data_IF_352218407234
#
_entry.id   IF_352218407234
#
_cell.length_a   1.000
_cell.length_b   1.000
_cell.length_c   1.000
_cell.angle_alpha   90.00
_cell.angle_beta   90.00
_cell.angle_gamma   90.00
#
_symmetry.space_group_name_H-M   'P 1'
#
loop_
_entity.id
_entity.type
_entity.pdbx_description
1 polymer ?
#
# COMPACT_ATOMS: atom_id res chain seq x y z
N UNK A 1 -9.05 -40.99 -7.28
CA UNK A 1 -10.02 -41.46 -6.53
C UNK A 1 -10.50 -40.71 -5.29
N UNK A 2 -11.74 -40.98 -5.77
CA UNK A 2 -13.35 -40.74 -4.73
C UNK A 2 -12.76 -39.75 -3.54
N UNK A 3 -13.60 -38.15 -3.21
CA UNK A 3 -15.06 -38.41 -3.52
C UNK A 3 -15.18 -37.33 -2.86
N UNK A 4 -16.93 -36.89 -4.23
CA UNK A 4 -17.21 -35.59 -4.36
C UNK A 4 -17.98 -34.81 -3.19
N UNK A 5 -18.14 -33.97 -2.65
CA UNK A 5 -19.15 -33.26 -1.29
C UNK A 5 -19.00 -31.62 -1.96
N UNK A 6 -19.79 -31.82 -2.74
CA UNK A 6 -20.71 -30.28 -3.10
C UNK A 6 -21.38 -30.16 -2.37
N UNK A 7 -21.90 -28.96 -1.67
CA UNK A 7 -23.12 -28.76 -0.74
C UNK A 7 -23.54 -27.10 -1.17
N UNK A 8 -24.31 -27.54 -1.83
CA UNK A 8 -25.30 -26.45 -2.42
C UNK A 8 -26.41 -25.89 -1.33
N UNK A 9 -26.49 -24.03 -0.76
CA UNK A 9 -27.54 -23.86 0.06
C UNK A 9 -28.47 -22.90 -0.59
N UNK A 10 -29.04 -23.39 -1.08
CA UNK A 10 -30.35 -22.56 -2.16
C UNK A 10 -31.23 -21.73 -1.02
N UNK A 11 -31.49 -19.95 -0.93
CA UNK A 11 -32.62 -19.79 0.43
C UNK A 11 -33.44 -18.84 -0.66
N UNK A 12 -34.85 -19.79 -0.28
CA UNK A 12 -35.75 -18.89 -0.90
C UNK A 12 -36.25 -17.90 -0.20
N UNK A 13 -36.90 -16.55 -0.66
CA UNK A 13 -37.02 -15.68 -0.10
C UNK A 13 -38.55 -15.46 -0.24
N UNK A 14 -39.57 -15.97 0.64
CA UNK A 14 -41.24 -15.61 0.29
C UNK A 14 -41.22 -14.03 0.48
N UNK A 15 -41.88 -13.84 -0.87
CA UNK A 15 -42.64 -12.66 -1.22
C UNK A 15 -43.85 -12.27 -0.64
N UNK A 16 -44.42 -11.80 0.11
CA UNK A 16 -46.09 -11.28 0.44
C UNK A 16 -46.57 -10.10 -0.14
N UNK A 17 -47.19 -10.36 -1.17
CA UNK A 17 -47.58 -9.36 -1.58
C UNK A 17 -48.96 -9.00 -1.20
N UNK A 18 -49.15 -7.87 -0.75
CA UNK A 18 -50.98 -7.80 0.06
C UNK A 18 -51.24 -6.46 -0.45
N UNK A 19 -52.00 -5.83 -1.42
CA UNK A 19 -52.12 -4.63 -1.93
C UNK A 19 -53.60 -4.00 -1.10
N UNK A 20 -53.67 -2.50 -0.82
CA UNK A 20 -55.11 -1.67 -1.33
C UNK A 20 -56.35 -1.79 0.07
N UNK A 21 -56.75 -1.11 0.32
CA UNK A 21 -57.04 1.22 0.06
C UNK A 21 -57.58 1.13 1.04
N UNK A 22 -57.86 2.93 1.26
CA UNK A 22 -58.62 4.22 2.21
C UNK A 22 -58.17 4.38 3.27
N UNK A 23 -57.78 5.09 3.22
CA UNK A 23 -58.80 6.91 3.32
C UNK A 23 -59.46 6.63 4.89
N UNK A 24 -59.69 8.40 5.66
CA UNK A 24 -59.41 8.30 7.17
C UNK A 24 -60.76 9.03 7.68
N UNK A 25 -60.87 8.75 8.90
CA UNK A 25 -61.36 10.07 9.75
C UNK A 25 -61.37 9.85 11.34
N UNK A 26 -61.58 10.10 12.45
CA UNK A 26 -60.66 11.61 12.74
C UNK A 26 -60.68 11.63 14.18
N UNK A 27 -59.51 12.60 14.57
CA UNK A 27 -59.57 12.98 15.87
C UNK A 27 -59.80 13.42 16.97
N UNK A 28 -60.43 13.08 18.27
CA UNK A 28 -60.98 13.58 19.28
C UNK A 28 -60.18 14.74 19.95
N UNK A 29 -60.48 15.70 20.36
CA UNK A 29 -59.85 16.54 21.26
C UNK A 29 -59.18 16.59 22.45
N UNK A 30 -57.74 17.33 22.56
CA UNK A 30 -57.08 17.72 23.77
C UNK A 30 -57.79 18.49 24.36
N UNK A 31 -57.71 18.03 26.05
CA UNK A 31 -57.93 19.32 26.78
C UNK A 31 -56.75 19.80 27.14
N UNK A 32 -56.87 21.12 27.30
CA UNK A 32 -56.37 22.22 28.34
C UNK A 32 -55.89 21.98 29.25
N UNK A 33 -54.70 22.09 30.06
CA UNK A 33 -54.41 22.23 31.01
C UNK A 33 -53.12 21.48 30.99
N UNK A 34 -51.82 22.47 31.97
CA UNK A 34 -51.80 23.80 32.64
C UNK A 34 -50.15 23.72 32.96
N UNK A 35 -50.11 25.05 32.95
CA UNK A 35 -48.50 25.54 33.45
C UNK A 35 -48.26 24.79 34.52
N UNK A 36 -47.26 23.50 34.50
CA UNK A 36 -46.40 23.55 35.71
C UNK A 36 -44.85 23.65 35.65
N UNK A 37 -44.17 24.63 36.25
CA UNK A 37 -42.89 24.88 36.47
C UNK A 37 -42.02 23.83 36.21
N UNK A 38 -41.03 23.81 35.21
CA UNK A 38 -40.16 22.47 35.04
C UNK A 38 -38.73 23.03 36.31
N UNK A 39 -38.53 22.50 37.56
CA UNK A 39 -37.91 22.09 38.05
C UNK A 39 -36.97 20.85 37.03
N UNK A 40 -35.66 21.05 37.64
CA UNK A 40 -34.57 19.92 36.54
C UNK A 40 -34.39 18.46 36.92
N UNK A 41 -35.48 17.71 36.65
CA UNK A 41 -35.98 16.50 36.44
C UNK A 41 -34.71 15.92 35.90
N UNK A 42 -33.99 15.35 37.54
CA UNK A 42 -32.78 13.92 37.01
C UNK A 42 -33.72 13.05 36.13
N UNK A 43 -32.52 12.69 34.57
CA UNK A 43 -32.69 11.86 34.05
C UNK A 43 -33.22 10.17 34.39
N UNK A 44 -34.22 9.73 34.48
CA UNK A 44 -34.33 8.87 35.15
C UNK A 44 -33.15 7.38 34.79
N UNK A 45 -32.72 6.65 35.91
CA UNK A 45 -31.59 5.77 35.08
C UNK A 45 -31.86 4.79 34.18
N UNK A 46 -31.45 4.65 33.60
CA UNK A 46 -31.95 3.85 32.03
C UNK A 46 -32.41 2.28 32.42
N UNK A 47 -33.62 1.96 32.05
CA UNK A 47 -34.18 0.65 32.60
C UNK A 47 -33.28 -0.76 32.28
N UNK A 48 -33.73 -1.49 32.79
CA UNK A 48 -32.97 -3.32 32.69
C UNK A 48 -33.05 -3.63 31.33
N UNK A 49 -33.77 -3.25 30.50
CA UNK A 49 -34.69 -3.13 29.07
C UNK A 49 -33.37 -2.79 28.50
N UNK A 50 -33.20 -1.27 28.87
CA UNK A 50 -32.25 -0.53 27.91
C UNK A 50 -30.65 -1.06 27.78
N UNK A 51 -30.36 -0.88 28.97
CA UNK A 51 -29.36 -2.01 29.22
C UNK A 51 -28.91 -3.00 28.19
N UNK A 52 -30.02 -3.89 28.27
CA UNK A 52 -29.63 -5.42 27.36
C UNK A 52 -29.38 -4.53 26.08
N UNK A 53 -30.31 -4.19 25.68
CA UNK A 53 -30.26 -4.07 24.23
C UNK A 53 -29.02 -3.01 23.56
N UNK A 54 -28.81 -1.81 24.39
CA UNK A 54 -27.02 -1.46 24.39
C UNK A 54 -25.93 -2.80 24.52
N UNK A 55 -25.63 -2.93 24.93
CA UNK A 55 -24.80 -4.62 25.04
C UNK A 55 -25.17 -4.95 23.95
N UNK A 56 -26.30 -5.62 23.57
CA UNK A 56 -26.55 -6.26 22.48
C UNK A 56 -26.02 -5.59 21.27
N UNK A 57 -26.31 -4.31 20.74
CA UNK A 57 -26.26 -3.16 19.57
C UNK A 57 -24.17 -3.73 19.69
N UNK A 58 -23.91 -3.18 20.88
CA UNK A 58 -22.34 -3.37 20.98
C UNK A 58 -21.51 -4.69 20.76
N UNK A 59 -22.05 -5.30 20.85
CA UNK A 59 -21.04 -7.13 20.59
C UNK A 59 -21.62 -7.25 19.40
N UNK A 60 -22.59 -6.48 18.60
CA UNK A 60 -23.09 -6.51 17.61
C UNK A 60 -22.38 -6.23 16.49
N UNK A 61 -22.19 -4.86 17.07
CA UNK A 61 -20.89 -3.78 16.49
C UNK A 61 -19.54 -4.42 16.22
N UNK A 62 -19.31 -4.69 17.51
CA UNK A 62 -17.94 -5.37 17.44
C UNK A 62 -17.47 -6.44 17.10
N UNK A 63 -18.54 -7.25 16.71
CA UNK A 63 -18.38 -8.83 15.80
C UNK A 63 -18.15 -8.02 14.20
N UNK A 64 -19.27 -7.37 13.72
CA UNK A 64 -19.10 -6.65 12.42
C UNK A 64 -17.60 -5.90 12.37
N UNK A 65 -17.08 -5.26 12.81
CA UNK A 65 -16.19 -4.62 12.85
C UNK A 65 -14.94 -5.97 13.04
N UNK A 66 -14.89 -6.90 13.39
CA UNK A 66 -13.93 -8.12 12.91
C UNK A 66 -14.10 -8.89 12.42
N UNK A 67 -15.35 -9.17 11.69
CA UNK A 67 -15.61 -9.71 10.75
C UNK A 67 -15.02 -9.11 9.30
N UNK A 68 -15.07 -7.74 8.80
CA UNK A 68 -14.46 -6.72 8.39
C UNK A 68 -13.29 -6.91 8.22
N UNK A 69 -11.93 -7.01 9.61
CA UNK A 69 -10.99 -7.03 9.22
C UNK A 69 -10.23 -8.70 9.05
N UNK A 70 -10.87 -9.97 9.56
CA UNK A 70 -10.83 -11.01 9.07
C UNK A 70 -11.05 -11.08 7.15
N UNK A 71 -11.67 -10.22 7.05
CA UNK A 71 -12.67 -10.64 5.29
C UNK A 71 -11.36 -9.69 4.77
N UNK A 72 -10.69 -8.66 5.09
CA UNK A 72 -9.06 -7.61 4.92
C UNK A 72 -8.43 -8.37 4.91
N UNK A 73 -8.08 -9.29 5.71
CA UNK A 73 -6.75 -10.28 5.77
C UNK A 73 -6.54 -11.15 4.97
N UNK A 74 -7.98 -11.67 4.89
CA UNK A 74 -8.04 -12.78 4.19
C UNK A 74 -7.91 -12.56 2.39
N UNK A 75 -8.46 -10.89 2.19
CA UNK A 75 -8.10 -10.53 0.91
C UNK A 75 -6.51 -10.19 0.59
N UNK A 76 -5.72 -9.69 1.88
CA UNK A 76 -4.21 -9.61 2.14
C UNK A 76 -3.56 -10.82 1.36
N UNK A 77 -4.25 -12.14 2.05
CA UNK A 77 -3.02 -13.12 1.65
C UNK A 77 -3.31 -13.25 0.37
N UNK A 78 -4.98 -13.30 -0.31
CA UNK A 78 -4.48 -13.94 -1.88
C UNK A 78 -4.79 -12.92 -2.91
N UNK A 79 -4.54 -11.63 -2.49
CA UNK A 79 -4.51 -10.62 -3.19
C UNK A 79 -3.30 -10.87 -4.61
N UNK A 80 -1.97 -11.03 -4.31
CA UNK A 80 -0.95 -10.92 -4.72
C UNK A 80 -1.25 -12.52 -5.79
N UNK A 81 -1.95 -13.30 -5.59
CA UNK A 81 -2.10 -15.04 -6.08
C UNK A 81 -3.21 -14.72 -7.26
N UNK A 82 -3.70 -13.89 -7.11
CA UNK A 82 -5.19 -13.68 -7.75
C UNK A 82 -4.58 -12.46 -8.66
N UNK A 83 -3.66 -11.55 -8.63
CA UNK A 83 -2.99 -10.52 -9.77
C UNK A 83 -1.82 -11.47 -10.21
N UNK A 84 -1.13 -12.21 -9.85
CA UNK A 84 -0.50 -13.33 -10.53
C UNK A 84 -1.03 -13.75 -11.44
N UNK A 85 -2.04 -14.30 -10.78
CA UNK A 85 -3.17 -15.80 -12.21
C UNK A 85 -3.53 -14.48 -13.54
N UNK A 86 -3.85 -12.90 -13.04
CA UNK A 86 -3.94 -12.34 -14.28
C UNK A 86 -2.91 -11.95 -15.34
N UNK A 87 -1.85 -11.56 -14.79
CA UNK A 87 -1.01 -10.45 -15.13
C UNK A 87 0.04 -11.62 -15.42
N UNK A 88 0.14 -12.48 -15.13
CA UNK A 88 1.07 -13.52 -15.24
C UNK A 88 1.33 -14.23 -17.07
N UNK A 89 1.82 -14.09 -18.01
CA UNK A 89 1.49 -14.18 -19.49
C UNK A 89 1.63 -15.66 -19.77
N UNK A 90 2.16 -16.85 -18.70
CA UNK A 90 2.55 -17.72 -18.90
C UNK A 90 2.67 -18.64 -17.38
N UNK A 91 1.72 -19.67 -17.38
CA UNK A 91 1.88 -20.70 -15.84
C UNK A 91 3.22 -21.45 -15.63
N UNK A 92 2.85 -21.17 -14.04
CA UNK A 92 4.50 -22.23 -13.14
C UNK A 92 4.60 -23.31 -14.40
N UNK A 93 3.77 -24.12 -14.88
CA UNK A 93 3.54 -25.62 -15.65
C UNK A 93 4.28 -24.93 -16.83
N UNK A 94 3.79 -23.69 -17.00
CA UNK A 94 4.33 -23.46 -18.94
C UNK A 94 6.29 -22.73 -18.47
N UNK A 95 5.97 -22.08 -17.59
CA UNK A 95 7.57 -21.48 -17.26
C UNK A 95 8.56 -22.47 -16.94
N UNK A 96 7.86 -23.75 -16.27
CA UNK A 96 9.51 -24.58 -15.92
C UNK A 96 9.47 -25.72 -17.08
N UNK A 97 8.62 -25.34 -18.22
CA UNK A 97 9.30 -26.19 -19.37
C UNK A 97 9.82 -24.90 -20.33
N UNK A 98 9.80 -23.76 -20.03
CA UNK A 98 10.78 -22.74 -20.72
C UNK A 98 11.68 -23.09 -21.26
N UNK A 99 12.35 -23.79 -22.30
CA UNK A 99 13.51 -23.44 -22.80
C UNK A 99 14.40 -22.13 -22.16
N UNK A 100 15.30 -21.81 -22.77
CA UNK A 100 16.43 -20.52 -22.90
C UNK A 100 16.21 -20.10 -24.09
N UNK A 101 16.50 -20.92 -24.70
CA UNK A 101 16.45 -20.87 -26.90
C UNK A 101 14.89 -19.87 -27.08
N UNK A 102 14.19 -20.18 -26.52
CA UNK A 102 12.65 -19.41 -26.45
C UNK A 102 12.33 -18.01 -26.04
N UNK A 103 13.61 -18.04 -25.16
CA UNK A 103 14.05 -16.21 -24.94
C UNK A 103 14.77 -15.71 -25.98
N UNK A 104 14.08 -14.63 -26.70
CA UNK A 104 14.74 -13.63 -27.92
C UNK A 104 14.98 -12.25 -27.09
N UNK A 105 15.98 -12.11 -26.70
CA UNK A 105 16.75 -10.48 -26.53
C UNK A 105 16.49 -9.87 -27.49
N UNK A 106 15.77 -8.54 -27.20
CA UNK A 106 15.49 -7.49 -27.99
C UNK A 106 17.17 -6.79 -28.19
N UNK A 107 17.96 -6.79 -27.42
CA UNK A 107 19.15 -6.33 -27.31
C UNK A 107 20.08 -7.08 -26.44
N UNK A 108 21.11 -7.57 -26.67
CA UNK A 108 22.25 -7.94 -25.99
C UNK A 108 23.15 -6.94 -25.00
N UNK A 109 23.15 -5.90 -24.64
CA UNK A 109 23.07 -4.69 -23.97
C UNK A 109 22.31 -4.92 -23.22
N UNK A 110 22.47 -4.89 -21.64
CA UNK A 110 21.58 -4.96 -20.82
C UNK A 110 20.69 -3.19 -20.71
N UNK A 111 19.45 -3.22 -20.49
CA UNK A 111 18.89 -1.85 -20.42
C UNK A 111 18.91 -1.60 -19.18
N UNK A 112 19.63 -2.64 -17.92
CA UNK A 112 19.78 -1.93 -16.29
C UNK A 112 20.53 -3.15 -16.06
N UNK A 113 21.86 -2.43 -15.09
CA UNK A 113 22.55 -3.27 -14.64
C UNK A 113 22.78 -2.78 -13.03
N UNK A 114 22.19 -3.77 -12.06
CA UNK A 114 21.82 -3.55 -10.34
C UNK A 114 22.75 -4.28 -9.50
N UNK A 115 24.23 -4.22 -9.41
CA UNK A 115 24.99 -5.45 -8.96
C UNK A 115 25.57 -6.23 -9.49
N UNK A 116 25.12 -7.19 -9.15
CA UNK A 116 25.06 -8.66 -10.14
C UNK A 116 24.06 -8.92 -10.90
N UNK A 117 23.13 -8.43 -10.89
CA UNK A 117 21.63 -8.61 -11.66
C UNK A 117 22.00 -7.88 -12.68
N UNK A 118 21.50 -8.26 -14.15
CA UNK A 118 21.08 -7.81 -15.26
C UNK A 118 20.45 -7.50 -15.83
N UNK A 119 19.12 -6.78 -16.05
CA UNK A 119 17.89 -6.23 -16.45
C UNK A 119 17.85 -6.19 -18.21
N UNK A 120 17.29 -7.21 -19.20
CA UNK A 120 16.99 -7.32 -20.32
C UNK A 120 15.77 -6.83 -20.71
N UNK A 121 15.44 -6.10 -21.92
CA UNK A 121 14.12 -6.93 -22.64
C UNK A 121 14.11 -7.74 -23.71
N UNK A 122 13.13 -8.88 -23.66
CA UNK A 122 13.05 -10.05 -24.20
C UNK A 122 11.64 -9.64 -24.50
N UNK A 123 11.71 -11.60 -25.67
CA UNK A 123 10.26 -11.81 -26.06
C UNK A 123 9.99 -13.33 -25.42
N UNK A 124 9.26 -13.84 -25.33
CA UNK A 124 9.02 -15.46 -25.32
C UNK A 124 8.61 -15.71 -26.47
N UNK A 125 8.97 -16.45 -27.33
CA UNK A 125 8.37 -17.60 -28.77
C UNK A 125 7.95 -18.65 -28.60
N UNK A 126 6.69 -18.94 -28.73
CA UNK A 126 5.83 -20.22 -28.45
C UNK A 126 5.42 -20.42 -29.85
N UNK A 127 5.28 -21.31 -30.32
CA UNK A 127 4.88 -21.93 -31.77
C UNK A 127 4.50 -21.44 -32.59
N UNK A 128 5.63 -20.59 -33.55
CA UNK A 128 5.51 -19.83 -34.29
C UNK A 128 4.97 -18.34 -34.44
N UNK A 129 4.01 -18.12 -33.92
CA UNK A 129 3.22 -17.05 -33.74
C UNK A 129 3.19 -16.19 -32.47
N UNK A 130 3.18 -16.60 -31.18
CA UNK A 130 2.86 -16.10 -29.82
C UNK A 130 3.95 -15.60 -29.49
N UNK A 131 4.65 -14.03 -29.71
CA UNK A 131 5.13 -13.56 -28.55
C UNK A 131 4.65 -12.76 -27.62
N UNK A 132 5.11 -12.76 -25.85
CA UNK A 132 5.60 -12.54 -25.21
C UNK A 132 6.82 -11.56 -24.62
N UNK A 133 6.19 -9.91 -24.76
CA UNK A 133 7.37 -9.38 -23.88
C UNK A 133 7.42 -9.23 -22.99
N UNK A 134 8.48 -9.83 -22.47
CA UNK A 134 8.77 -10.12 -20.71
C UNK A 134 10.04 -8.75 -20.41
N UNK A 135 10.31 -8.67 -19.12
CA UNK A 135 11.55 -8.17 -18.62
C UNK A 135 12.51 -9.48 -18.36
N UNK A 136 13.70 -9.47 -18.35
CA UNK A 136 14.48 -10.63 -17.76
C UNK A 136 15.69 -10.38 -17.22
N UNK A 137 15.53 -10.56 -15.53
CA UNK A 137 16.51 -10.77 -15.29
C UNK A 137 17.71 -11.82 -14.76
N UNK A 138 18.71 -11.91 -15.34
CA UNK A 138 19.59 -12.39 -15.81
C UNK A 138 20.86 -12.10 -13.89
N UNK A 139 20.62 -13.09 -12.88
CA UNK A 139 21.79 -13.35 -12.04
C UNK A 139 22.80 -13.85 -12.30
N UNK A 140 24.38 -13.29 -12.63
CA UNK A 140 25.32 -14.00 -12.17
C UNK A 140 26.24 -14.33 -11.10
N UNK A 141 26.13 -15.73 -10.86
CA UNK A 141 26.64 -16.04 -9.74
C UNK A 141 28.33 -16.01 -10.21
N UNK A 142 29.04 -15.45 -9.17
CA UNK A 142 30.43 -15.42 -9.06
C UNK A 142 30.79 -16.11 -7.72
N UNK A 143 30.14 -17.87 -8.03
CA UNK A 143 31.02 -18.56 -7.63
C UNK A 143 32.19 -19.22 -7.66
N UNK A 144 33.14 -19.03 -6.79
CA UNK A 144 34.58 -19.01 -7.32
C UNK A 144 34.69 -20.42 -7.53
N UNK A 145 34.44 -21.20 -8.58
CA UNK A 145 34.80 -22.50 -9.23
C UNK A 145 35.73 -22.25 -10.74
N UNK A 146 37.09 -22.35 -10.34
CA UNK A 146 38.15 -22.59 -11.16
C UNK A 146 37.77 -22.85 -12.62
N UNK A 147 36.41 -23.27 -12.76
CA UNK A 147 36.35 -24.55 -13.73
C UNK A 147 35.30 -23.39 -14.37
N UNK A 148 35.08 -22.41 -16.01
CA UNK A 148 34.94 -22.25 -16.74
C UNK A 148 33.84 -22.54 -17.63
N UNK A 149 33.51 -23.97 -17.02
CA UNK A 149 33.12 -24.88 -18.10
C UNK A 149 31.01 -24.92 -17.77
N UNK A 150 30.82 -24.49 -16.49
CA UNK A 150 29.59 -24.95 -16.51
C UNK A 150 28.94 -24.00 -15.18
N UNK A 151 28.60 -22.19 -15.83
CA UNK A 151 28.62 -21.04 -15.21
C UNK A 151 26.81 -21.33 -15.00
N UNK A 152 26.10 -22.35 -14.65
CA UNK A 152 24.83 -22.34 -14.09
C UNK A 152 24.61 -20.72 -13.48
N UNK A 153 23.58 -20.21 -14.65
CA UNK A 153 22.63 -18.53 -14.38
C UNK A 153 21.22 -18.93 -13.85
N UNK A 154 20.78 -17.91 -12.78
CA UNK A 154 19.61 -17.61 -12.34
C UNK A 154 19.01 -16.49 -13.39
N UNK A 155 18.17 -17.52 -13.78
CA UNK A 155 16.92 -16.08 -14.77
C UNK A 155 15.65 -16.24 -14.49
N UNK A 156 15.19 -14.74 -14.26
CA UNK A 156 14.06 -14.40 -13.48
C UNK A 156 13.36 -13.68 -14.64
N UNK A 157 11.86 -14.82 -14.46
CA UNK A 157 10.99 -13.84 -15.73
C UNK A 157 10.09 -13.08 -16.09
N UNK A 158 10.03 -11.87 -15.47
CA UNK A 158 8.77 -11.15 -15.06
C UNK A 158 8.06 -10.57 -16.47
N UNK A 159 6.48 -10.02 -16.39
CA UNK A 159 6.02 -9.03 -16.79
C UNK A 159 6.89 -8.36 -17.49
N UNK A 160 6.03 -7.67 -18.78
CA UNK A 160 7.23 -6.59 -19.22
C UNK A 160 6.65 -4.99 -18.38
N UNK A 161 8.20 -4.79 -17.51
CA UNK A 161 8.42 -3.80 -16.71
C UNK A 161 8.99 -2.54 -17.21
N UNK A 162 8.87 -1.18 -16.98
CA UNK A 162 9.62 -0.26 -17.42
C UNK A 162 10.77 -0.14 -15.54
N UNK A 163 11.51 -0.68 -15.72
CA UNK A 163 12.59 -0.21 -14.91
C UNK A 163 13.80 1.26 -14.86
N UNK A 164 13.18 1.87 -13.57
CA UNK A 164 13.89 3.35 -13.51
C UNK A 164 14.61 3.21 -12.10
N UNK A 165 15.86 3.78 -11.94
CA UNK A 165 16.35 4.17 -10.68
C UNK A 165 15.67 5.51 -9.85
N UNK A 166 15.58 5.72 -8.93
CA UNK A 166 15.30 7.24 -8.26
C UNK A 166 16.11 8.42 -8.64
N UNK A 167 17.49 8.27 -9.24
CA UNK A 167 18.09 9.35 -9.98
C UNK A 167 17.38 9.25 -11.26
N UNK A 168 17.72 8.11 -11.80
CA UNK A 168 16.73 8.39 -13.47
C UNK A 168 15.44 8.81 -13.23
N UNK A 169 14.59 8.63 -12.32
CA UNK A 169 13.38 9.42 -11.98
C UNK A 169 13.90 10.71 -12.22
N UNK A 170 14.16 11.11 -11.26
CA UNK A 170 14.61 12.59 -11.14
C UNK A 170 15.38 13.54 -12.30
N UNK A 171 16.12 12.72 -12.31
CA UNK A 171 16.87 13.56 -14.28
C UNK A 171 15.51 13.69 -15.19
N UNK A 172 14.75 12.13 -15.12
CA UNK A 172 13.77 12.48 -16.48
C UNK A 172 13.01 13.34 -16.38
N UNK A 173 12.65 14.93 -15.67
CA UNK A 173 11.92 16.05 -15.91
C UNK A 173 10.50 15.80 -15.60
N UNK A 174 10.31 14.89 -14.97
CA UNK A 174 9.07 13.97 -14.73
C UNK A 174 7.92 14.88 -13.98
N UNK A 175 8.50 16.08 -12.62
CA UNK A 175 8.13 17.32 -12.45
C UNK A 175 7.77 18.39 -13.82
N UNK A 176 8.29 18.34 -15.04
CA UNK A 176 7.54 19.36 -16.29
C UNK A 176 7.38 18.96 -16.72
N UNK A 177 6.67 17.59 -16.75
CA UNK A 177 4.93 17.02 -17.70
C UNK A 177 3.97 17.52 -17.17
N UNK A 178 4.11 17.16 -15.66
CA UNK A 178 2.80 16.31 -14.53
C UNK A 178 2.52 17.44 -13.77
N UNK A 179 1.44 17.90 -13.37
CA UNK A 179 1.17 19.15 -12.35
C UNK A 179 1.78 18.60 -11.13
N UNK A 180 2.00 19.50 -10.04
CA UNK A 180 2.83 19.52 -8.74
C UNK A 180 2.26 18.83 -8.12
N UNK A 181 0.48 18.98 -8.16
CA UNK A 181 -0.08 17.62 -6.95
C UNK A 181 0.39 16.32 -7.31
N UNK A 182 0.00 16.12 -8.43
CA UNK A 182 -0.33 14.60 -8.92
C UNK A 182 1.50 13.90 -9.11
N UNK A 183 2.36 15.04 -9.28
CA UNK A 183 4.01 15.29 -8.78
C UNK A 183 4.41 14.44 -7.69
N UNK A 184 4.09 15.40 -6.43
CA UNK A 184 4.02 14.97 -4.60
C UNK A 184 3.40 13.99 -4.72
N UNK A 185 1.93 13.79 -4.97
CA UNK A 185 1.13 12.23 -4.23
C UNK A 185 1.90 11.33 -5.05
N UNK A 186 2.99 10.84 -6.72
CA UNK A 186 3.51 10.21 -6.58
C UNK A 186 5.03 9.71 -5.79
N UNK A 187 5.59 10.91 -5.32
CA UNK A 187 6.57 11.19 -4.48
C UNK A 187 5.67 10.23 -3.05
N UNK A 188 4.78 10.76 -2.53
CA UNK A 188 4.19 10.60 -1.22
C UNK A 188 4.24 8.85 -1.27
N UNK A 189 3.44 8.23 -2.35
CA UNK A 189 3.23 7.23 -2.75
C UNK A 189 4.63 5.98 -2.66
N UNK A 190 5.34 6.54 -3.04
CA UNK A 190 6.93 5.94 -3.31
C UNK A 190 7.53 5.75 -2.06
N UNK A 191 7.46 7.00 -1.23
CA UNK A 191 8.02 7.09 0.13
C UNK A 191 7.14 6.23 0.89
N UNK A 192 5.80 5.77 0.76
CA UNK A 192 5.23 5.06 1.82
C UNK A 192 5.68 3.45 1.77
N UNK A 193 6.33 3.06 0.38
CA UNK A 193 6.86 1.92 -0.16
C UNK A 193 7.97 2.13 -0.08
N UNK A 194 9.29 2.76 0.15
CA UNK A 194 10.43 2.74 0.85
C UNK A 194 10.80 2.67 2.03
N UNK A 195 9.61 3.56 2.89
CA UNK A 195 9.42 3.23 4.45
C UNK A 195 8.82 2.06 4.73
N UNK A 196 7.80 1.05 4.60
CA UNK A 196 7.65 0.35 4.72
C UNK A 196 8.61 -0.87 4.55
N UNK A 197 9.82 -0.74 3.05
CA UNK A 197 10.53 -1.77 2.87
C UNK A 197 11.48 -1.86 4.01
N UNK A 198 12.21 -0.43 4.18
CA UNK A 198 13.22 -0.45 5.08
C UNK A 198 13.08 -0.37 6.97
N UNK A 199 11.33 -0.30 7.45
CA UNK A 199 10.88 -1.11 8.44
C UNK A 199 11.17 -2.57 8.52
N UNK A 200 11.10 -3.27 7.67
CA UNK A 200 11.15 -4.53 7.18
C UNK A 200 12.72 -4.79 7.59
N UNK A 201 13.59 -4.07 6.58
CA UNK A 201 14.58 -4.12 6.44
C UNK A 201 15.36 -4.11 8.05
N UNK A 202 14.73 -3.05 8.69
CA UNK A 202 15.31 -2.69 10.19
C UNK A 202 14.82 -3.70 11.13
N UNK A 203 13.84 -4.70 11.19
CA UNK A 203 13.36 -5.87 12.13
C UNK A 203 14.27 -6.99 11.47
N UNK A 204 14.90 -6.91 10.20
CA UNK A 204 15.77 -8.12 10.39
C UNK A 204 17.27 -7.76 10.23
N UNK A 205 17.41 -6.42 11.03
CA UNK A 205 18.43 -5.90 11.82
C UNK A 205 18.98 -5.28 11.07
N UNK A 206 18.91 -5.09 9.98
CA UNK A 206 19.57 -4.01 9.20
C UNK A 206 19.81 -2.42 9.42
N UNK A 207 20.87 -1.89 9.54
CA UNK A 207 20.79 -0.74 10.61
C UNK A 207 21.40 0.61 9.58
N UNK A 208 22.31 0.15 8.39
CA UNK A 208 22.78 1.10 7.60
C UNK A 208 22.76 0.39 5.96
N UNK A 209 22.75 1.01 5.28
CA UNK A 209 22.39 0.83 3.49
C UNK A 209 23.72 2.04 2.63
N UNK A 210 23.58 1.62 1.76
CA UNK A 210 24.55 2.49 0.63
C UNK A 210 24.39 4.11 0.51
N UNK A 211 24.71 4.60 -0.21
CA UNK A 211 24.70 5.90 -0.36
C UNK A 211 23.71 6.45 -1.51
N UNK A 212 23.94 5.52 -2.64
CA UNK A 212 23.75 5.37 -4.36
C UNK A 212 22.20 4.71 -4.35
N UNK A 213 21.30 4.40 -3.45
CA UNK A 213 20.18 3.67 -3.88
C UNK A 213 19.81 2.24 -4.27
N UNK A 214 21.77 1.12 -4.21
CA UNK A 214 21.46 -0.11 -5.03
C UNK A 214 20.57 -0.91 -4.51
N UNK A 215 19.94 -0.76 -3.55
CA UNK A 215 19.01 -1.57 -2.99
C UNK A 215 17.57 -1.71 -3.67
N UNK A 216 17.13 -0.18 -4.16
CA UNK A 216 16.04 0.17 -5.07
C UNK A 216 15.86 0.45 -6.00
N UNK A 217 14.74 -0.32 -6.95
CA UNK A 217 14.49 0.06 -8.12
C UNK A 217 13.22 0.36 -8.49
N UNK A 218 12.34 1.31 -8.64
CA UNK A 218 11.18 1.66 -9.30
C UNK A 218 10.50 0.52 -10.62
N UNK A 219 9.52 -0.19 -10.46
CA UNK A 219 8.91 -0.71 -11.60
C UNK A 219 7.66 -0.65 -11.75
N UNK A 220 8.01 -0.09 -13.18
CA UNK A 220 6.74 0.17 -13.91
C UNK A 220 5.51 -0.41 -14.60
N UNK A 221 4.24 -1.28 -14.49
CA UNK A 221 3.64 -2.36 -15.69
C UNK A 221 3.64 -1.22 -16.78
N UNK A 222 3.74 -1.42 -18.34
CA UNK A 222 3.40 -0.91 -19.19
C UNK A 222 1.67 -1.35 -19.87
N UNK A 223 1.34 -1.79 -18.98
CA UNK A 223 -0.26 -1.98 -19.81
C UNK A 223 -1.34 -1.41 -19.10
N UNK A 224 -0.86 -0.79 -17.66
CA UNK A 224 -1.55 0.00 -16.69
C UNK A 224 -1.32 1.22 -16.87
N UNK A 225 -2.18 2.50 -17.32
CA UNK A 225 -1.98 3.80 -17.00
C UNK A 225 -1.90 4.07 -16.13
N UNK A 226 -1.30 3.16 -15.57
CA UNK A 226 -0.91 3.25 -13.59
C UNK A 226 0.48 3.84 -13.43
N UNK A 227 0.33 5.58 -13.05
CA UNK A 227 0.79 6.38 -12.32
C UNK A 227 2.02 5.66 -11.21
N UNK A 228 1.14 4.70 -10.56
CA UNK A 228 1.99 4.36 -9.19
C UNK A 228 2.85 2.87 -9.90
N UNK A 229 4.56 3.22 -9.46
CA UNK A 229 5.62 2.23 -9.71
C UNK A 229 5.50 1.16 -8.54
N UNK A 230 5.78 0.45 -8.47
CA UNK A 230 6.25 -0.79 -7.67
C UNK A 230 7.65 -0.84 -6.72
N UNK A 231 8.03 -0.22 -5.69
CA UNK A 231 9.02 -0.69 -5.26
C UNK A 231 9.45 -1.96 -5.21
N UNK A 232 10.66 -2.36 -5.56
CA UNK A 232 11.94 -3.64 -5.60
C UNK A 232 12.77 -3.30 -4.91
N UNK A 233 12.57 -4.34 -4.00
CA UNK A 233 13.73 -4.45 -2.86
C UNK A 233 14.92 -5.68 -3.18
N UNK A 234 16.35 -5.18 -3.38
CA UNK A 234 17.28 -6.61 -3.91
C UNK A 234 17.89 -6.64 -2.64
N UNK A 235 17.28 -7.46 -1.69
CA UNK A 235 18.03 -8.07 0.02
C UNK A 235 19.41 -8.38 -0.15
N UNK A 236 19.90 -9.29 -1.01
CA UNK A 236 21.53 -9.58 -1.62
C UNK A 236 22.22 -7.87 -1.81
N UNK A 237 22.20 -7.33 -2.14
CA UNK A 237 22.65 -5.91 -2.14
C UNK A 237 23.06 -5.43 -1.08
N UNK A 238 21.89 -5.48 -0.49
CA UNK A 238 22.05 -5.20 1.24
C UNK A 238 23.73 -5.94 2.11
N UNK A 239 23.51 -6.90 1.73
CA UNK A 239 24.52 -7.83 2.59
C UNK A 239 25.96 -8.01 1.76
N UNK A 240 26.17 -7.37 0.55
CA UNK A 240 27.71 -7.62 -0.32
C UNK A 240 28.45 -6.50 0.28
N UNK A 241 28.58 -6.14 1.69
CA UNK A 241 29.22 -5.00 1.96
C UNK A 241 30.34 -5.03 3.12
N UNK A 242 29.82 -6.60 3.82
CA UNK A 242 31.14 -6.37 4.82
C UNK A 242 32.36 -6.40 4.87
N UNK A 243 32.67 -5.73 3.37
CA UNK A 243 33.97 -5.99 2.96
C UNK A 243 34.84 -4.60 2.50
N UNK A 244 33.60 -4.49 1.74
CA UNK A 244 33.85 -2.96 1.48
C UNK A 244 33.87 -1.40 1.80
N UNK A 245 34.82 -1.38 2.74
CA UNK A 245 34.92 -0.09 3.68
C UNK A 245 33.76 1.06 3.50
N UNK A 246 33.68 1.32 4.77
CA UNK A 246 32.51 2.08 5.43
C UNK A 246 32.48 3.59 5.04
N UNK A 247 33.16 4.30 3.36
CA UNK A 247 33.16 5.49 3.03
C UNK A 247 31.51 5.31 2.13
N UNK A 248 30.29 5.48 2.94
CA UNK A 248 29.40 5.58 1.85
C UNK A 248 28.16 4.84 2.28
N UNK A 249 28.10 4.76 3.68
CA UNK A 249 26.84 4.06 4.10
C UNK A 249 25.81 4.64 4.96
N UNK A 250 24.70 4.84 4.76
CA UNK A 250 23.77 6.18 6.21
C UNK A 250 23.09 5.05 6.58
N UNK A 251 22.46 5.91 7.57
CA UNK A 251 21.51 5.02 9.00
C UNK A 251 20.08 4.58 7.85
N UNK A 252 19.12 4.46 8.30
CA UNK A 252 18.33 3.78 7.10
C UNK A 252 17.17 4.75 7.22
N UNK A 253 17.35 5.76 8.18
CA UNK A 253 16.50 7.21 7.97
C UNK A 253 16.88 7.96 7.51
N UNK A 254 18.48 8.32 7.32
CA UNK A 254 19.32 9.09 5.92
C UNK A 254 19.15 8.60 5.09
N UNK A 255 19.13 7.54 4.69
CA UNK A 255 18.47 6.85 3.48
C UNK A 255 16.99 7.33 2.74
N UNK A 256 16.26 7.03 3.58
CA UNK A 256 14.82 7.89 3.19
C UNK A 256 14.27 9.04 3.04
N UNK A 257 15.78 9.60 3.94
CA UNK A 257 15.46 11.22 3.69
C UNK A 257 16.39 11.68 2.38
N UNK A 258 17.49 11.00 2.17
CA UNK A 258 18.10 11.38 1.13
C UNK A 258 17.53 10.88 -0.53
N UNK A 259 16.14 9.72 -0.10
CA UNK A 259 15.61 9.44 -1.31
C UNK A 259 14.57 10.01 -1.33
N UNK A 260 13.57 11.13 -0.36
CA UNK A 260 12.72 11.94 -0.53
C UNK A 260 13.79 13.01 -1.46
N UNK A 261 14.79 13.61 -0.32
CA UNK A 261 15.73 15.07 -1.00
C UNK A 261 15.53 14.64 -2.54
N UNK A 262 16.14 13.41 -2.93
CA UNK A 262 16.40 13.01 -4.75
C UNK A 262 15.04 13.37 -5.31
N UNK A 263 14.12 12.82 -4.97
CA UNK A 263 12.72 12.58 -5.78
C UNK A 263 12.34 14.21 -5.48
N UNK A 264 12.73 15.06 -4.87
CA UNK A 264 12.12 16.41 -4.89
C UNK A 264 12.91 17.34 -5.34
N UNK A 265 14.10 16.65 -6.19
CA UNK A 265 15.43 17.90 -6.33
C UNK A 265 15.97 18.83 -5.76
N UNK A 266 15.66 18.63 -4.21
CA UNK A 266 16.72 18.79 -3.04
C UNK A 266 17.95 18.02 -3.05
N UNK A 267 19.14 19.22 -2.68
CA UNK A 267 20.73 19.07 -2.43
C UNK A 267 20.38 18.14 -1.15
N UNK A 268 21.57 17.08 -1.50
CA UNK A 268 21.42 16.06 -0.46
C UNK A 268 22.63 16.60 0.64
N UNK A 269 22.24 17.43 1.50
CA UNK A 269 23.16 17.90 2.83
C UNK A 269 22.76 17.45 4.22
N UNK A 270 22.15 16.48 4.15
CA UNK A 270 22.04 15.66 5.45
C UNK A 270 21.12 15.85 6.05
N UNK A 271 20.19 17.57 6.35
CA UNK A 271 19.56 18.29 6.23
C UNK A 271 18.03 18.00 6.49
N UNK A 272 17.43 18.91 6.70
CA UNK A 272 16.11 18.80 6.38
C UNK A 272 15.46 20.28 5.37
N UNK A 273 15.50 19.56 4.26
CA UNK A 273 14.94 20.00 2.85
C UNK A 273 13.58 21.23 3.20
N UNK A 274 13.42 22.55 2.49
CA UNK A 274 12.79 23.41 2.81
C UNK A 274 11.75 23.12 1.31
N UNK A 275 10.30 22.43 1.66
CA UNK A 275 9.85 22.27 0.94
C UNK A 275 8.36 23.32 0.77
N UNK A 276 8.22 23.99 -0.06
CA UNK A 276 7.45 25.02 0.15
C UNK A 276 5.61 24.48 -0.12
N UNK A 277 4.54 25.25 0.66
CA UNK A 277 3.35 24.27 0.48
C UNK A 277 2.38 24.63 -1.08
N UNK A 278 3.02 23.75 -1.59
CA UNK A 278 2.26 23.75 -3.26
C UNK A 278 1.49 23.00 -3.39
N UNK A 279 1.34 21.96 -2.64
CA UNK A 279 0.03 20.77 -2.50
C UNK A 279 -0.41 20.36 -1.01
N UNK A 280 -1.72 19.19 -1.34
CA UNK A 280 -1.92 18.66 -0.05
C UNK A 280 -0.62 17.96 0.38
N UNK A 281 0.09 17.40 -0.10
CA UNK A 281 1.09 16.54 -0.11
C UNK A 281 2.37 17.19 0.34
N UNK A 282 2.95 19.06 0.35
CA UNK A 282 4.07 19.26 0.74
C UNK A 282 3.92 19.15 2.30
N UNK A 283 3.10 19.49 3.28
CA UNK A 283 3.39 19.81 4.59
C UNK A 283 3.65 18.32 4.75
N UNK A 284 2.81 17.15 4.32
CA UNK A 284 3.33 15.96 5.01
C UNK A 284 4.58 15.29 4.62
N UNK A 285 4.99 15.76 3.06
CA UNK A 285 6.52 15.77 2.80
C UNK A 285 7.87 16.04 3.47
N UNK A 286 7.07 17.28 4.20
CA UNK A 286 8.37 18.12 5.14
C UNK A 286 8.23 17.46 6.34
N UNK A 287 7.36 17.08 6.84
CA UNK A 287 7.11 16.33 8.27
C UNK A 287 8.07 15.32 7.98
N UNK A 288 7.33 14.36 7.39
CA UNK A 288 8.21 12.98 6.68
C UNK A 288 9.74 13.44 7.12
N UNK A 289 10.22 14.47 6.21
CA UNK A 289 11.07 14.73 6.21
C UNK A 289 12.01 15.28 7.33
N UNK A 290 11.18 15.68 8.41
CA UNK A 290 11.79 16.16 10.06
C UNK A 290 11.83 15.11 10.19
N UNK A 291 10.71 14.38 10.59
CA UNK A 291 10.83 13.09 11.40
C UNK A 291 12.28 11.69 11.31
N UNK A 292 12.23 11.95 9.76
CA UNK A 292 13.03 11.27 9.38
C UNK A 292 14.57 11.72 9.67
N UNK A 293 14.77 12.70 9.85
CA UNK A 293 16.09 13.66 10.54
C UNK A 293 16.30 13.69 11.71
N UNK A 294 15.24 13.22 12.92
CA UNK A 294 15.14 13.00 13.71
C UNK A 294 16.27 11.92 14.17
N UNK A 295 16.45 11.03 13.42
CA UNK A 295 17.30 9.66 13.68
C UNK A 295 16.61 8.83 15.14
N UNK A 296 15.56 9.44 16.03
CA UNK A 296 15.17 7.91 16.46
C UNK A 296 13.81 6.58 16.25
N UNK A 297 14.51 5.62 17.22
CA UNK A 297 14.13 4.59 16.86
C UNK A 297 13.22 4.47 16.52
N UNK A 298 11.78 5.44 16.84
CA UNK A 298 10.64 5.57 16.13
C UNK A 298 10.24 6.19 14.84
N UNK A 299 11.29 7.08 14.46
CA UNK A 299 11.68 7.89 13.21
C UNK A 299 10.67 7.12 11.66
N UNK A 300 11.47 5.80 11.54
CA UNK A 300 10.35 5.70 10.39
C UNK A 300 9.19 5.23 10.84
N UNK A 301 8.30 4.83 11.44
CA UNK A 301 7.13 4.26 12.09
C UNK A 301 6.59 5.58 11.93
N UNK A 302 6.80 6.63 12.82
CA UNK A 302 6.14 7.95 12.36
C UNK A 302 6.06 8.75 11.11
N UNK A 303 7.33 8.67 10.62
CA UNK A 303 7.14 8.65 8.97
C UNK A 303 6.14 7.87 8.01
N UNK A 304 6.03 6.93 8.17
CA UNK A 304 5.14 5.79 7.53
C UNK A 304 3.48 6.21 7.73
N UNK A 305 3.48 6.50 9.39
CA UNK A 305 2.04 7.01 9.72
C UNK A 305 1.47 8.07 8.81
N UNK A 306 2.69 9.27 9.29
CA UNK A 306 2.33 10.32 8.13
C UNK A 306 1.83 10.21 7.13
N UNK A 307 2.50 9.58 6.10
CA UNK A 307 2.83 9.26 4.94
C UNK A 307 1.77 8.97 4.52
N UNK A 308 0.92 7.55 5.13
CA UNK A 308 -0.23 6.66 5.23
C UNK A 308 -1.34 7.51 5.25
N UNK A 309 -1.51 8.46 6.29
CA UNK A 309 -2.58 9.27 6.74
C UNK A 309 -3.02 10.16 5.52
N UNK A 310 -1.90 10.87 5.11
CA UNK A 310 -2.39 11.77 4.17
C UNK A 310 -2.55 11.18 2.34
N UNK A 311 -1.71 10.20 2.58
CA UNK A 311 -2.06 9.41 1.08
C UNK A 311 -3.37 8.82 1.61
N UNK A 312 -4.24 8.52 2.29
CA UNK A 312 -4.97 7.69 2.70
C UNK A 312 -6.32 8.15 2.63
N UNK A 313 -6.43 9.14 3.76
CA UNK A 313 -6.93 10.15 4.30
C UNK A 313 -7.40 11.23 3.65
N UNK A 314 -6.66 12.28 2.39
CA UNK A 314 -6.75 13.46 2.21
C UNK A 314 -6.33 14.40 2.79
N UNK A 315 -5.95 15.37 2.56
CA UNK A 315 -5.98 16.78 3.48
C UNK A 315 -6.86 17.46 4.60
N UNK A 316 -8.03 17.02 4.28
CA UNK A 316 -9.42 17.40 5.06
C UNK A 316 -10.02 16.38 6.02
N UNK A 317 -9.65 15.38 6.25
CA UNK A 317 -9.65 14.54 7.10
C UNK A 317 -8.71 15.15 8.73
N UNK A 318 -9.80 15.38 9.69
CA UNK A 318 -9.31 15.92 10.65
C UNK A 318 -10.14 14.52 11.64
N UNK A 319 -9.48 14.15 12.84
CA UNK A 319 -10.10 13.61 13.98
C UNK A 319 -10.15 14.86 15.70
N UNK A 320 -11.28 14.67 15.86
CA UNK A 320 -11.00 15.22 17.51
C UNK A 320 -10.59 14.99 18.13
N UNK A 321 -10.90 13.32 18.57
CA UNK A 321 -10.54 12.42 19.06
C UNK A 321 -10.07 10.89 18.73
N UNK A 322 -9.48 10.11 19.58
CA UNK A 322 -9.27 8.58 19.35
C UNK A 322 -10.52 7.96 18.95
N UNK A 323 -11.66 8.32 19.57
CA UNK A 323 -12.91 7.62 19.14
C UNK A 323 -13.48 7.88 17.75
N UNK A 324 -13.53 9.05 17.18
CA UNK A 324 -13.65 9.11 15.80
C UNK A 324 -12.53 8.72 15.05
N UNK A 325 -11.25 8.72 14.97
CA UNK A 325 -10.61 8.06 14.32
C UNK A 325 -10.99 6.51 14.23
N UNK A 326 -11.28 5.62 15.04
CA UNK A 326 -11.94 4.47 15.53
C UNK A 326 -13.24 4.26 14.49
N UNK A 327 -13.94 5.25 14.76
CA UNK A 327 -15.25 5.29 13.61
C UNK A 327 -14.87 5.35 12.28
N UNK A 328 -13.83 6.33 12.08
CA UNK A 328 -13.59 6.14 10.99
C UNK A 328 -12.76 5.21 9.98
N UNK A 329 -12.12 5.00 11.01
CA UNK A 329 -10.94 2.82 10.38
C UNK A 329 -12.18 2.10 10.72
N UNK A 330 -13.34 1.63 11.59
CA UNK A 330 -14.38 0.99 11.45
C UNK A 330 -14.95 0.92 9.76
N UNK A 331 -15.44 1.93 9.97
CA UNK A 331 -16.00 2.83 8.44
C UNK A 331 -15.36 2.17 7.03
N UNK A 332 -14.51 2.57 7.22
CA UNK A 332 -12.87 2.58 5.97
C UNK A 332 -12.64 1.12 5.40
N UNK A 333 -12.85 0.21 6.32
CA UNK A 333 -12.31 -1.65 6.58
C UNK A 333 -14.22 -1.91 6.18
N UNK A 334 -15.31 -1.48 6.33
CA UNK A 334 -16.32 -2.34 5.78
C UNK A 334 -16.85 -1.67 4.10
N UNK A 335 -16.44 -0.31 3.84
CA UNK A 335 -16.24 0.25 2.62
C UNK A 335 -15.22 -0.67 1.76
N UNK A 336 -13.61 -0.60 2.27
CA UNK A 336 -13.03 -1.46 1.55
C UNK A 336 -13.38 -2.62 1.03
N UNK A 337 -13.88 -3.61 1.89
CA UNK A 337 -14.41 -4.94 1.76
C UNK A 337 -15.12 -5.10 0.48
N UNK A 338 -16.41 -3.94 0.55
CA UNK A 338 -17.42 -4.33 -0.31
C UNK A 338 -16.72 -3.67 -1.69
N UNK A 339 -15.40 -2.81 -1.50
CA UNK A 339 -15.16 -2.12 -2.52
C UNK A 339 -14.31 -3.20 -3.74
N UNK A 340 -13.62 -4.04 -2.72
CA UNK A 340 -12.46 -5.07 -2.91
C UNK A 340 -13.47 -6.17 -4.02
N UNK A 341 -14.57 -6.67 -3.37
CA UNK A 341 -15.25 -7.66 -3.68
C UNK A 341 -16.40 -7.08 -4.84
N UNK A 342 -16.64 -6.01 -5.55
CA UNK A 342 -17.49 -5.78 -6.39
C UNK A 342 -15.89 -5.12 -7.95
N UNK A 343 -15.46 -4.48 -7.15
CA UNK A 343 -14.34 -4.30 -8.74
C UNK A 343 -12.96 -5.04 -8.55
N UNK A 344 -13.02 -6.39 -8.26
CA UNK A 344 -11.87 -7.01 -8.08
C UNK A 344 -11.56 -7.47 -9.53
N UNK A 345 -11.60 -7.17 -10.76
CA UNK A 345 -11.11 -7.49 -11.95
C UNK A 345 -10.06 -6.26 -12.19
N UNK A 346 -10.58 -5.24 -11.51
CA UNK A 346 -9.88 -4.14 -12.21
C UNK A 346 -8.70 -3.77 -11.30
N UNK A 347 -8.61 -3.80 -10.38
CA UNK A 347 -7.38 -4.14 -9.20
C UNK A 347 -6.04 -3.36 -9.73
N UNK A 348 -5.58 -2.52 -9.00
CA UNK A 348 -4.05 -2.40 -9.17
C UNK A 348 -3.35 -3.13 -7.60
N UNK A 349 -2.63 -4.04 -8.07
CA UNK A 349 -2.17 -4.85 -7.12
C UNK A 349 -0.94 -3.91 -5.85
N UNK A 350 -0.32 -3.00 -6.42
CA UNK A 350 0.16 -2.76 -5.66
C UNK A 350 -0.19 -1.29 -4.57
N UNK A 351 -0.78 -0.82 -5.52
CA UNK A 351 -1.93 0.36 -4.59
C UNK A 351 -3.15 -0.38 -3.62
N UNK A 352 -3.70 -1.42 -3.81
CA UNK A 352 -4.24 -2.46 -3.32
C UNK A 352 -3.61 -2.97 -1.82
N UNK A 353 -2.43 -3.35 -2.10
CA UNK A 353 -1.99 -4.27 -1.28
C UNK A 353 -1.87 -3.49 -0.25
N UNK A 354 -0.86 -2.21 -0.50
CA UNK A 354 -0.95 -1.22 0.45
C UNK A 354 -2.06 -0.48 1.42
N UNK A 355 -3.44 -0.57 0.45
CA UNK A 355 -4.38 -0.12 1.20
C UNK A 355 -5.07 -1.06 2.24
N UNK A 356 -4.60 -2.17 2.00
CA UNK A 356 -5.05 -3.39 2.70
C UNK A 356 -4.13 -3.27 4.00
N UNK A 357 -2.92 -3.15 3.75
CA UNK A 357 -2.23 -3.44 4.73
C UNK A 357 -1.81 -2.20 5.81
N UNK A 358 -2.33 -1.10 5.46
CA UNK A 358 -2.92 -0.36 6.15
C UNK A 358 -3.82 -0.60 6.78
N UNK A 359 -5.41 -0.61 6.41
CA UNK A 359 -6.36 -0.54 7.33
C UNK A 359 -6.21 -1.97 8.00
N UNK A 360 -5.15 -2.81 7.72
CA UNK A 360 -5.22 -3.73 8.97
C UNK A 360 -3.92 -3.58 9.83
N UNK A 361 -2.76 -2.50 9.68
CA UNK A 361 -2.10 -2.24 10.68
C UNK A 361 -1.87 -0.75 11.66
N UNK A 362 -2.96 -0.25 11.05
CA UNK A 362 -3.44 1.08 11.29
C UNK A 362 -3.68 0.58 12.58
N UNK A 363 -3.61 1.41 13.81
CA UNK A 363 -4.70 1.93 15.09
C UNK A 363 -5.18 3.50 14.95
N UNK A 364 -6.32 3.43 15.85
CA UNK A 364 -7.02 4.53 16.04
C UNK A 364 -6.03 5.87 16.40
N UNK A 365 -5.39 5.35 17.74
CA UNK A 365 -4.41 6.09 18.19
C UNK A 365 -3.59 6.57 17.45
N UNK A 366 -2.85 5.78 16.30
CA UNK A 366 -1.93 6.23 15.25
C UNK A 366 -2.48 6.97 14.60
N UNK A 367 -3.79 7.25 13.83
CA UNK A 367 -4.66 7.92 13.25
C UNK A 367 -4.39 9.54 14.09
N UNK A 368 -5.26 9.35 14.84
CA UNK A 368 -5.21 10.37 15.50
C UNK A 368 -4.14 11.52 16.20
N UNK A 369 -2.67 10.75 16.52
CA UNK A 369 -2.05 10.97 16.64
C UNK A 369 -1.19 11.87 15.17
N UNK A 370 -0.98 10.73 14.04
CA UNK A 370 -0.44 11.52 12.85
C UNK A 370 -1.47 12.96 12.48
N UNK A 371 -2.68 13.02 12.77
CA UNK A 371 -3.63 13.91 12.35
C UNK A 371 -3.22 15.39 12.91
N UNK A 372 -2.72 15.24 14.40
CA UNK A 372 -2.11 15.65 15.46
C UNK A 372 -0.63 16.37 15.10
N UNK A 373 0.25 15.67 14.58
CA UNK A 373 1.51 15.99 13.82
C UNK A 373 1.75 17.06 12.79
N UNK A 374 0.30 16.79 12.12
CA UNK A 374 0.11 17.90 10.86
C UNK A 374 -0.30 18.46 11.38
N UNK A 375 -1.05 19.12 11.62
CA UNK A 375 -2.01 20.34 12.57
C UNK A 375 -0.77 21.35 13.15
N UNK A 376 0.13 20.77 13.89
CA UNK A 376 1.00 21.50 14.35
C UNK A 376 1.90 21.94 13.58
N UNK A 377 2.00 21.59 11.74
CA UNK A 377 2.95 22.06 10.90
C UNK A 377 2.34 22.99 10.12
N UNK A 378 0.80 23.30 10.42
CA UNK A 378 0.10 25.26 9.74
C UNK A 378 0.09 26.20 10.91
N UNK A 379 0.78 25.29 12.18
CA UNK A 379 0.68 27.11 13.18
C UNK A 379 2.52 26.89 13.14
#
# INVERSE_FOLDING_TARGET
LQGSGRSSVTVSIPLSDAGWVDSPVPCPPSPSRSSQIHTPASHPPPTPITNHRAKTIDETYNQMTLNHRESLAYISDHLADYVRSRDVPLSNEKLNQLKFSEIIFKSYTPTLIKGASLFFEAAIRRDEQITYDITLMVRRFLQHSSHFSARTCKAFVMPRLKLISFHSLAANNFDKLIDIETYERHVCFIMVQLVCALKSLQSDGVEQLSNNFREFLLAYRYVSNSSCGLLCCFKETVSDDLEESNRGSVSICKYALRALCTLLHHKMDNGVPTIPNHSQYSSTLLKCAEVLNEEKSSSLSNAKNILEYSFWLGANTEFENEFDAKIWLDSQRSRDVDRLVSAFESLNETVERLRVQFLLSITPRSLFTSSEMLRKSYY
#
